data_IF_859568383111
#
_entry.id   IF_859568383111
#
_cell.length_a   1.000
_cell.length_b   1.000
_cell.length_c   1.000
_cell.angle_alpha   90.00
_cell.angle_beta   90.00
_cell.angle_gamma   90.00
#
_symmetry.space_group_name_H-M   'P 1'
#
loop_
_entity.id
_entity.type
_entity.pdbx_description
1 polymer ?
#
# COMPACT_ATOMS: atom_id res chain seq x y z
N UNK A 1 -29.88 -0.84 22.23
CA UNK A 1 -28.67 -0.17 21.81
C UNK A 1 -29.88 1.22 21.54
N UNK A 2 -29.37 2.48 21.54
CA UNK A 2 -30.80 3.34 20.79
C UNK A 2 -30.12 3.38 19.37
N UNK A 3 -31.52 3.87 18.60
CA UNK A 3 -31.62 3.97 17.01
C UNK A 3 -30.58 5.33 16.69
N UNK A 4 -29.36 5.08 15.69
CA UNK A 4 -28.56 5.95 15.74
C UNK A 4 -29.19 6.98 14.71
N UNK A 5 -30.45 6.79 14.56
CA UNK A 5 -31.35 8.20 13.62
C UNK A 5 -31.63 8.76 14.44
N UNK A 6 -32.36 7.92 15.89
CA UNK A 6 -33.21 8.64 16.61
C UNK A 6 -31.82 9.93 17.81
N UNK A 7 -30.94 9.03 17.66
CA UNK A 7 -30.18 9.82 18.69
C UNK A 7 -29.42 11.15 17.64
N UNK A 8 -28.93 11.24 16.29
CA UNK A 8 -29.19 12.03 15.43
C UNK A 8 -30.23 13.24 15.83
N UNK A 9 -31.12 12.53 15.04
CA UNK A 9 -32.29 13.53 15.15
C UNK A 9 -32.71 14.44 16.58
N UNK A 10 -32.72 13.30 17.74
CA UNK A 10 -32.90 14.45 19.09
C UNK A 10 -31.56 15.43 19.31
N UNK A 11 -30.70 15.38 18.44
CA UNK A 11 -29.22 16.63 18.55
C UNK A 11 -28.30 17.00 18.12
N UNK A 12 -29.33 17.21 16.51
CA UNK A 12 -29.18 17.65 15.16
C UNK A 12 -28.77 19.37 15.38
N UNK A 13 -29.75 19.73 16.41
CA UNK A 13 -29.10 21.34 17.10
C UNK A 13 -28.06 21.62 17.42
N UNK A 14 -27.68 20.64 18.39
CA UNK A 14 -26.06 20.79 19.03
C UNK A 14 -24.78 20.04 17.90
N UNK A 15 -25.03 19.26 16.90
CA UNK A 15 -24.11 18.90 16.33
C UNK A 15 -23.89 19.98 15.57
N UNK A 16 -25.42 20.30 14.81
CA UNK A 16 -24.75 21.59 14.24
C UNK A 16 -23.80 22.84 14.49
N UNK A 17 -24.13 23.15 15.80
CA UNK A 17 -23.78 24.02 16.50
C UNK A 17 -22.10 23.77 16.90
N UNK A 18 -21.89 22.41 16.66
CA UNK A 18 -20.65 21.92 16.91
C UNK A 18 -19.92 22.07 15.89
N UNK A 19 -20.52 21.80 14.66
CA UNK A 19 -19.71 21.89 13.28
C UNK A 19 -19.38 23.66 12.90
N UNK A 20 -20.34 24.56 13.52
CA UNK A 20 -20.28 25.49 13.71
C UNK A 20 -19.18 26.55 14.71
N UNK A 21 -19.04 25.77 15.94
CA UNK A 21 -18.05 26.27 16.81
C UNK A 21 -16.54 25.67 15.74
N UNK A 22 -16.22 24.23 15.40
CA UNK A 22 -14.90 24.22 14.58
C UNK A 22 -14.66 25.33 13.44
N UNK A 23 -16.00 25.47 12.48
CA UNK A 23 -16.19 26.12 11.31
C UNK A 23 -15.31 27.56 11.81
N UNK A 24 -16.25 28.14 13.63
CA UNK A 24 -15.34 29.71 13.79
C UNK A 24 -14.41 29.68 14.75
N UNK A 25 -13.83 28.52 14.96
CA UNK A 25 -12.56 28.49 15.59
C UNK A 25 -12.78 28.48 17.20
N UNK A 26 -13.78 28.47 17.99
CA UNK A 26 -14.71 28.82 19.04
C UNK A 26 -13.94 27.86 20.05
N UNK A 27 -13.43 27.13 20.26
CA UNK A 27 -12.97 26.16 21.29
C UNK A 27 -13.75 25.81 22.92
N UNK A 28 -13.72 27.02 23.15
CA UNK A 28 -14.88 27.20 24.23
C UNK A 28 -15.82 27.12 24.25
N UNK A 29 -16.93 27.19 23.27
CA UNK A 29 -18.29 27.14 22.85
C UNK A 29 -18.42 25.62 22.48
N UNK A 30 -17.26 24.91 21.62
CA UNK A 30 -17.09 23.17 21.32
C UNK A 30 -16.95 22.50 22.52
N UNK A 31 -16.10 22.82 23.58
CA UNK A 31 -16.25 22.32 24.76
C UNK A 31 -17.37 21.87 25.61
N UNK A 32 -18.12 22.85 25.72
CA UNK A 32 -19.18 23.32 26.51
C UNK A 32 -20.18 22.38 25.86
N UNK A 33 -20.15 21.92 24.29
CA UNK A 33 -21.62 21.57 23.82
C UNK A 33 -20.81 19.98 24.25
N UNK A 34 -19.69 19.58 23.93
CA UNK A 34 -19.42 18.10 23.78
C UNK A 34 -19.90 17.44 25.48
N UNK A 35 -19.37 18.77 26.32
CA UNK A 35 -18.92 17.81 27.70
C UNK A 35 -20.37 17.51 28.33
N UNK A 36 -21.81 18.24 27.77
CA UNK A 36 -23.19 18.13 27.96
C UNK A 36 -23.26 16.66 27.16
N UNK A 37 -22.28 16.28 26.24
CA UNK A 37 -23.16 14.78 25.69
C UNK A 37 -22.00 14.20 24.91
N UNK A 38 -21.41 13.57 25.08
CA UNK A 38 -19.76 12.78 25.01
C UNK A 38 -20.21 12.11 23.67
N UNK A 39 -21.36 11.77 23.40
CA UNK A 39 -21.98 10.51 21.76
C UNK A 39 -21.67 11.42 20.74
N UNK A 40 -22.31 12.96 21.01
CA UNK A 40 -21.60 13.42 19.98
C UNK A 40 -19.83 13.65 19.64
N UNK A 41 -19.16 13.36 20.09
CA UNK A 41 -17.50 13.16 19.74
C UNK A 41 -17.78 12.40 18.56
N UNK A 42 -18.44 11.22 18.61
CA UNK A 42 -18.08 10.28 17.38
C UNK A 42 -19.34 9.97 16.19
N UNK A 43 -20.70 11.11 17.12
CA UNK A 43 -21.74 11.14 16.33
C UNK A 43 -21.24 11.48 14.32
N UNK A 44 -21.63 10.95 13.45
CA UNK A 44 -21.51 11.67 11.83
C UNK A 44 -22.77 12.23 12.23
N UNK A 45 -22.16 13.66 10.75
CA UNK A 45 -23.26 14.26 10.40
C UNK A 45 -23.84 13.46 9.26
N UNK A 46 -25.59 12.96 9.73
CA UNK A 46 -25.96 12.45 8.41
C UNK A 46 -26.25 13.06 7.16
N UNK A 47 -26.18 12.07 5.80
CA UNK A 47 -26.13 12.60 4.77
C UNK A 47 -25.00 12.72 4.44
N UNK A 48 -23.92 12.69 4.97
CA UNK A 48 -22.34 12.80 4.24
C UNK A 48 -21.74 11.87 4.32
N UNK A 49 -21.74 10.62 3.16
CA UNK A 49 -21.03 10.31 2.64
C UNK A 49 -19.64 9.81 3.59
N UNK A 50 -19.04 8.90 4.67
CA UNK A 50 -18.03 8.07 5.20
C UNK A 50 -17.28 9.20 6.32
N UNK A 51 -17.82 10.24 6.72
CA UNK A 51 -17.68 10.90 8.18
C UNK A 51 -16.27 10.66 8.39
N UNK A 52 -15.71 12.58 7.77
CA UNK A 52 -14.48 12.89 8.22
C UNK A 52 -14.77 13.03 9.61
N UNK A 53 -13.94 13.01 10.50
CA UNK A 53 -14.28 13.36 12.38
C UNK A 53 -14.37 15.02 12.18
N UNK A 54 -14.42 15.51 13.38
CA UNK A 54 -14.01 16.56 14.01
C UNK A 54 -13.08 17.22 13.85
N UNK A 55 -11.87 15.79 14.25
CA UNK A 55 -10.83 15.99 14.52
C UNK A 55 -9.94 16.43 12.75
N UNK A 56 -10.70 15.88 11.87
CA UNK A 56 -10.22 16.42 10.31
C UNK A 56 -10.68 17.68 10.36
N UNK A 57 -12.20 17.94 9.89
CA UNK A 57 -12.14 19.38 9.98
C UNK A 57 -11.57 20.36 10.60
N UNK A 58 -11.10 19.92 12.22
CA UNK A 58 -10.19 21.17 12.92
C UNK A 58 -8.55 20.98 12.53
N UNK A 59 -8.24 20.00 11.90
CA UNK A 59 -7.05 19.92 11.23
C UNK A 59 -6.94 20.37 9.48
N UNK A 60 -7.64 20.49 8.77
CA UNK A 60 -8.06 20.90 7.16
C UNK A 60 -8.00 22.21 7.81
N UNK A 61 -8.34 23.29 8.73
CA UNK A 61 -8.61 24.33 9.06
C UNK A 61 -7.06 25.06 10.15
N UNK A 62 -6.21 24.13 10.31
CA UNK A 62 -5.15 24.67 11.15
C UNK A 62 -5.66 24.64 12.77
N UNK A 63 -6.57 24.27 13.02
CA UNK A 63 -6.73 24.95 14.95
C UNK A 63 -6.26 23.67 15.23
N UNK A 64 -4.90 23.69 15.78
CA UNK A 64 -3.92 23.19 16.51
C UNK A 64 -4.90 23.26 17.93
N UNK A 65 -5.29 23.88 18.53
CA UNK A 65 -6.16 23.81 20.10
C UNK A 65 -7.48 23.20 20.39
N UNK A 66 -7.74 23.17 18.85
CA UNK A 66 -8.98 22.22 18.76
C UNK A 66 -8.31 21.17 18.67
N UNK A 67 -7.94 20.37 17.84
CA UNK A 67 -7.57 19.34 17.56
C UNK A 67 -6.95 18.61 18.89
N UNK A 68 -5.83 19.49 19.77
CA UNK A 68 -5.86 19.20 21.09
C UNK A 68 -7.35 18.80 22.25
N UNK A 69 -7.74 19.88 22.11
CA UNK A 69 -9.45 19.37 22.92
C UNK A 69 -10.17 18.17 22.00
N UNK A 70 -10.05 18.25 21.12
CA UNK A 70 -10.83 17.45 20.68
C UNK A 70 -10.47 15.59 20.94
N UNK A 71 -8.96 15.62 20.70
CA UNK A 71 -8.03 14.64 21.30
C UNK A 71 -8.28 14.05 22.75
N UNK A 72 -8.06 15.28 23.73
CA UNK A 72 -8.09 14.74 24.97
C UNK A 72 -9.61 14.58 25.49
N UNK A 73 -10.08 14.83 24.88
CA UNK A 73 -11.69 14.00 25.07
C UNK A 73 -12.18 13.00 24.04
N UNK A 74 -11.15 12.09 23.95
CA UNK A 74 -10.85 10.71 23.12
C UNK A 74 -11.40 10.62 21.84
N UNK A 75 -11.22 11.53 20.82
CA UNK A 75 -11.24 11.32 19.38
C UNK A 75 -9.89 10.25 19.04
N UNK A 76 -9.90 9.52 18.80
CA UNK A 76 -8.49 8.73 17.84
C UNK A 76 -7.65 9.38 17.30
N UNK A 77 -6.40 9.88 17.50
CA UNK A 77 -5.22 10.99 16.38
C UNK A 77 -5.68 10.43 15.23
N UNK A 78 -5.49 9.13 15.12
CA UNK A 78 -5.50 8.57 13.35
C UNK A 78 -7.04 8.09 12.77
N UNK A 79 -7.74 8.16 13.38
CA UNK A 79 -9.20 7.70 13.15
C UNK A 79 -9.06 8.18 11.29
N UNK A 80 -9.30 6.80 10.61
CA UNK A 80 -9.18 7.12 8.85
C UNK A 80 -10.63 7.67 8.78
N UNK A 81 -10.66 8.88 7.40
CA UNK A 81 -11.81 8.70 7.23
C UNK A 81 -12.34 8.06 5.73
N UNK A 82 -12.99 7.13 5.81
CA UNK A 82 -13.00 5.64 4.81
C UNK A 82 -13.54 6.40 3.51
N UNK A 83 -14.55 7.19 3.27
CA UNK A 83 -14.35 8.18 2.01
C UNK A 83 -13.66 8.76 1.63
N UNK A 84 -12.73 9.39 2.29
CA UNK A 84 -11.31 10.03 1.85
C UNK A 84 -10.42 9.34 1.59
N UNK A 85 -10.61 8.04 1.31
CA UNK A 85 -9.59 6.97 1.01
C UNK A 85 -8.91 6.63 2.20
N UNK A 86 -9.57 6.56 3.46
CA UNK A 86 -8.78 6.52 4.84
C UNK A 86 -7.52 7.79 4.97
N UNK A 87 -7.67 8.66 4.71
CA UNK A 87 -7.23 10.08 4.76
C UNK A 87 -7.12 10.32 6.56
N UNK A 88 -6.24 10.36 7.37
CA UNK A 88 -6.30 11.07 8.84
C UNK A 88 -5.95 12.80 8.23
N UNK A 89 -6.06 12.71 9.64
CA UNK A 89 -6.37 14.28 10.27
C UNK A 89 -4.87 14.89 10.23
N UNK A 90 -3.57 14.22 10.30
CA UNK A 90 -2.77 14.74 9.67
C UNK A 90 -2.51 14.64 8.45
N UNK A 91 -3.00 14.00 7.33
CA UNK A 91 -3.42 14.24 6.41
C UNK A 91 -3.78 15.60 5.77
N UNK A 92 -5.05 15.54 6.58
CA UNK A 92 -6.05 16.45 5.60
C UNK A 92 -5.29 18.15 6.46
N UNK A 93 -4.34 17.79 7.49
CA UNK A 93 -3.64 19.43 8.16
C UNK A 93 -2.29 19.54 7.05
N UNK A 94 -1.58 18.32 6.45
CA UNK A 94 -0.32 18.70 5.69
C UNK A 94 -1.18 18.95 4.45
N UNK A 95 -2.08 18.45 3.77
CA UNK A 95 -2.82 18.90 2.39
C UNK A 95 -3.05 20.40 2.39
N UNK A 96 -3.16 21.23 3.53
CA UNK A 96 -3.38 22.40 4.06
C UNK A 96 -2.49 23.32 4.31
N UNK A 97 -1.40 22.75 4.41
CA UNK A 97 -0.62 23.58 4.48
C UNK A 97 -0.04 24.07 6.38
N UNK A 98 -1.14 23.19 7.18
CA UNK A 98 -0.61 23.49 8.61
C UNK A 98 0.38 22.89 9.21
N UNK A 99 1.47 23.96 8.95
CA UNK A 99 2.62 23.73 9.76
C UNK A 99 2.60 23.06 10.94
N UNK A 100 2.23 24.29 11.97
CA UNK A 100 1.81 23.82 13.02
C UNK A 100 1.00 22.81 14.08
N UNK A 101 0.15 22.43 13.15
CA UNK A 101 -0.83 21.51 13.37
C UNK A 101 -0.31 20.47 13.29
N UNK A 102 0.69 19.96 12.09
CA UNK A 102 1.30 18.87 11.49
C UNK A 102 2.21 18.40 12.59
N UNK A 103 3.25 19.77 12.97
CA UNK A 103 3.97 19.40 14.10
C UNK A 103 3.30 18.41 15.10
N UNK A 104 2.17 19.48 15.49
CA UNK A 104 1.80 18.93 16.89
C UNK A 104 1.06 17.63 16.79
N UNK A 105 0.59 16.95 15.26
CA UNK A 105 0.25 15.82 15.50
C UNK A 105 1.61 14.61 15.21
N UNK A 106 2.09 15.13 14.66
CA UNK A 106 3.82 14.35 14.94
C UNK A 106 4.15 13.96 16.08
N UNK A 107 4.33 15.00 17.01
CA UNK A 107 4.89 15.01 19.11
C UNK A 107 3.16 14.43 19.45
N UNK A 108 2.43 14.40 19.44
CA UNK A 108 1.04 13.66 19.32
C UNK A 108 0.90 12.00 19.32
N UNK A 109 2.14 11.67 18.42
CA UNK A 109 2.82 10.27 17.73
C UNK A 109 1.67 10.20 16.78
N UNK A 110 1.07 10.78 15.91
CA UNK A 110 0.24 10.37 14.95
C UNK A 110 0.98 9.21 14.05
N UNK A 111 0.43 9.06 13.02
CA UNK A 111 1.11 7.55 12.19
C UNK A 111 1.33 8.63 10.99
N UNK A 112 2.63 8.92 10.82
CA UNK A 112 3.58 9.98 9.65
C UNK A 112 3.15 9.73 8.37
N UNK A 113 2.83 8.27 8.13
CA UNK A 113 2.60 7.78 6.57
C UNK A 113 0.93 7.41 6.62
N UNK A 114 0.27 7.86 7.64
CA UNK A 114 -1.18 7.22 7.70
C UNK A 114 -1.33 5.89 7.82
N UNK A 115 -2.53 5.48 7.69
CA UNK A 115 -2.33 3.94 7.56
C UNK A 115 -1.92 3.28 6.60
N UNK A 116 -1.64 1.94 6.47
CA UNK A 116 -1.43 0.91 5.18
C UNK A 116 -2.34 1.37 4.35
N UNK A 117 -3.80 1.14 4.44
CA UNK A 117 -4.68 1.25 3.53
C UNK A 117 -4.68 2.48 2.91
N UNK A 118 -4.32 3.83 3.18
CA UNK A 118 -4.65 4.86 3.06
C UNK A 118 -3.90 5.41 1.83
N UNK A 119 -4.81 5.95 0.17
CA UNK A 119 -4.59 6.23 -0.55
C UNK A 119 -3.67 7.37 -1.19
N UNK A 120 -3.40 8.15 0.12
CA UNK A 120 -2.37 8.82 -0.25
C UNK A 120 -1.68 8.92 1.30
N UNK A 121 -0.48 9.41 1.39
CA UNK A 121 0.54 9.95 2.88
C UNK A 121 0.10 11.26 3.12
N UNK A 122 0.55 12.00 4.09
CA UNK A 122 0.36 13.29 4.65
C UNK A 122 1.72 13.89 3.83
N UNK A 123 2.96 13.14 3.58
CA UNK A 123 3.52 13.88 2.43
C UNK A 123 2.98 14.09 1.19
N UNK A 124 2.50 12.83 0.89
CA UNK A 124 1.82 12.60 -0.80
C UNK A 124 0.72 14.13 -0.97
N UNK A 125 0.41 14.49 0.61
CA UNK A 125 -1.13 15.42 0.32
C UNK A 125 -0.21 16.72 0.79
N UNK A 126 0.60 16.68 0.73
CA UNK A 126 1.58 18.21 0.71
C UNK A 126 2.35 18.83 -0.06
N UNK A 127 2.95 17.77 -0.96
CA UNK A 127 3.38 17.80 -2.25
C UNK A 127 2.45 18.05 -3.10
N UNK A 128 1.00 17.43 -3.48
CA UNK A 128 0.12 18.25 -4.14
C UNK A 128 -0.26 19.63 -4.34
N UNK A 129 0.01 19.82 -3.00
CA UNK A 129 -0.78 21.48 -2.38
C UNK A 129 0.63 22.11 -2.45
N UNK A 130 1.95 21.85 -2.76
CA UNK A 130 3.20 22.26 -2.87
C UNK A 130 3.56 23.04 -1.46
N UNK A 131 3.29 22.50 -0.29
CA UNK A 131 3.35 23.22 1.16
C UNK A 131 5.19 22.40 1.55
N UNK A 132 6.29 23.34 0.71
CA UNK A 132 7.21 22.91 1.05
C UNK A 132 7.70 22.62 2.74
N UNK A 133 7.27 23.08 3.56
CA UNK A 133 7.40 23.60 4.80
C UNK A 133 6.92 22.34 6.15
N UNK A 134 5.97 22.26 5.30
CA UNK A 134 5.31 20.65 5.62
C UNK A 134 6.07 19.28 5.25
N UNK A 135 6.39 19.31 3.88
CA UNK A 135 7.06 18.43 2.92
C UNK A 135 8.87 18.17 4.32
N UNK A 136 8.90 19.38 4.53
CA UNK A 136 10.81 18.98 4.79
C UNK A 136 10.38 18.76 6.40
N UNK A 137 9.50 19.63 7.04
CA UNK A 137 8.74 18.63 8.49
C UNK A 137 8.82 16.88 8.63
N UNK A 138 7.73 16.37 7.34
CA UNK A 138 7.33 15.19 7.41
C UNK A 138 8.73 14.30 7.31
N UNK A 139 9.69 14.46 5.87
CA UNK A 139 10.92 13.90 5.76
C UNK A 139 11.62 13.85 7.19
N UNK A 140 11.97 14.77 8.12
CA UNK A 140 12.59 14.91 9.31
C UNK A 140 11.62 13.92 10.40
N UNK A 141 10.58 13.96 10.27
CA UNK A 141 9.97 12.44 11.26
C UNK A 141 10.03 11.41 10.06
N UNK A 142 10.77 11.16 9.36
CA UNK A 142 11.06 9.57 9.02
C UNK A 142 9.68 9.42 7.61
N UNK A 143 9.07 10.23 7.35
CA UNK A 143 7.94 9.81 6.52
C UNK A 143 8.44 8.93 5.35
N UNK A 144 7.87 8.45 4.74
CA UNK A 144 8.14 7.42 3.67
C UNK A 144 7.85 8.16 2.49
N UNK A 145 9.40 8.34 2.08
CA UNK A 145 9.71 9.30 0.59
C UNK A 145 9.24 8.67 -0.92
N UNK A 146 9.35 7.63 -0.70
CA UNK A 146 8.41 6.61 -1.63
C UNK A 146 7.33 5.59 -1.52
N UNK A 147 7.01 5.85 -0.68
CA UNK A 147 5.29 5.17 -0.47
C UNK A 147 4.45 6.00 -1.82
N UNK A 148 4.22 5.20 -3.06
CA UNK A 148 3.29 5.05 -3.82
C UNK A 148 1.72 6.03 -3.22
N UNK A 149 1.26 6.58 -4.11
CA UNK A 149 -0.06 6.87 -4.32
C UNK A 149 -0.69 5.37 -4.96
N UNK A 150 -1.66 4.89 -3.49
CA UNK A 150 -1.72 3.68 -4.00
C UNK A 150 -2.75 3.27 -5.45
N UNK A 151 -3.92 4.51 -5.45
CA UNK A 151 -4.52 3.81 -6.80
C UNK A 151 -3.61 4.47 -8.00
N UNK A 152 -2.98 5.22 -8.17
CA UNK A 152 -2.17 6.12 -8.95
C UNK A 152 -0.87 4.97 -9.45
N UNK A 153 -0.37 4.68 -8.62
CA UNK A 153 1.08 3.95 -8.79
C UNK A 153 2.04 5.08 -8.90
N UNK A 154 2.05 6.50 -8.28
CA UNK A 154 2.51 7.39 -8.61
C UNK A 154 3.63 7.79 -7.33
N UNK A 155 5.13 7.95 -7.41
CA UNK A 155 6.14 8.29 -6.67
C UNK A 155 5.72 9.73 -5.87
N UNK A 156 5.72 9.99 -4.49
CA UNK A 156 5.99 11.71 -4.21
C UNK A 156 6.82 12.65 -5.08
N UNK A 157 7.97 11.94 -5.55
CA UNK A 157 9.20 13.11 -6.22
C UNK A 157 8.26 12.89 -7.87
N UNK A 158 7.43 11.98 -8.33
CA UNK A 158 6.85 11.99 -9.59
C UNK A 158 5.68 13.18 -9.73
N UNK A 159 4.92 13.60 -8.54
CA UNK A 159 4.11 13.91 -8.35
C UNK A 159 4.74 15.76 -8.31
N UNK A 160 5.40 16.09 -7.54
CA UNK A 160 6.41 17.11 -7.38
C UNK A 160 6.67 17.71 -8.66
N UNK A 161 7.47 16.81 -9.62
CA UNK A 161 8.01 17.04 -10.94
C UNK A 161 6.56 17.57 -11.74
N UNK A 162 5.42 16.60 -11.78
CA UNK A 162 4.42 16.74 -12.98
C UNK A 162 3.70 18.10 -12.22
N UNK A 163 3.84 18.66 -11.80
CA UNK A 163 2.98 19.89 -10.04
C UNK A 163 4.05 21.23 -10.71
N UNK A 164 5.71 20.64 -11.17
CA UNK A 164 6.26 21.68 -11.14
C UNK A 164 7.20 22.66 -10.12
N UNK A 165 6.71 21.62 -8.70
CA UNK A 165 7.77 21.95 -7.52
C UNK A 165 8.67 21.63 -7.25
N UNK A 166 9.96 22.32 -8.13
CA UNK A 166 11.43 21.98 -8.35
C UNK A 166 11.94 22.29 -6.78
N UNK A 167 11.62 22.56 -5.83
CA UNK A 167 12.36 23.00 -4.73
C UNK A 167 11.51 21.77 -3.70
N UNK A 168 10.77 21.21 -4.10
CA UNK A 168 9.98 19.88 -3.38
C UNK A 168 11.02 18.72 -4.14
N UNK A 169 10.42 18.55 -5.40
CA UNK A 169 11.62 17.67 -6.39
C UNK A 169 12.99 17.66 -5.41
N UNK A 170 13.84 18.70 -5.72
CA UNK A 170 15.18 18.78 -5.30
C UNK A 170 15.52 18.27 -3.84
N UNK A 171 14.15 18.54 -2.95
CA UNK A 171 14.43 18.32 -1.73
C UNK A 171 14.06 16.48 -1.47
N UNK A 172 13.22 15.92 -1.93
CA UNK A 172 13.16 14.72 -2.40
C UNK A 172 14.10 13.90 -3.44
N UNK A 173 14.53 14.19 -4.24
CA UNK A 173 15.76 13.98 -4.69
C UNK A 173 17.36 13.58 -3.45
N UNK A 174 17.57 14.97 -2.58
CA UNK A 174 18.65 15.10 -1.93
C UNK A 174 18.64 13.88 -0.61
N UNK A 175 17.08 13.41 -0.68
CA UNK A 175 16.30 12.61 0.57
C UNK A 175 16.49 10.74 0.26
N UNK A 176 16.75 10.51 -1.00
CA UNK A 176 17.06 9.39 -1.65
C UNK A 176 15.57 9.35 -2.26
N UNK A 177 14.94 9.85 -2.74
CA UNK A 177 13.31 9.66 -3.21
C UNK A 177 13.83 9.04 -4.60
N UNK A 178 13.02 8.22 -5.39
CA UNK A 178 13.20 7.53 -6.71
C UNK A 178 12.02 7.96 -7.35
N UNK A 179 12.19 8.41 -8.85
CA UNK A 179 11.10 8.18 -9.71
C UNK A 179 10.47 6.84 -10.22
N UNK A 180 9.01 6.40 -10.22
CA UNK A 180 8.85 5.34 -10.86
C UNK A 180 9.45 5.12 -12.43
N UNK A 181 9.66 6.18 -12.66
CA UNK A 181 10.06 6.45 -14.86
C UNK A 181 11.94 6.40 -14.58
N UNK A 182 12.08 6.56 -13.21
CA UNK A 182 13.88 6.10 -13.35
C UNK A 182 14.08 4.71 -13.53
N UNK A 183 14.92 4.46 -14.87
CA UNK A 183 15.06 3.69 -15.60
C UNK A 183 16.43 2.96 -14.82
N UNK A 184 16.12 2.04 -13.80
CA UNK A 184 17.30 1.14 -13.63
C UNK A 184 17.88 0.78 -14.55
N UNK A 185 18.83 1.07 -14.93
CA UNK A 185 19.78 0.71 -16.33
C UNK A 185 20.34 -0.48 -15.08
N UNK A 186 19.47 -1.66 -15.60
CA UNK A 186 19.93 -3.04 -15.15
C UNK A 186 20.51 -3.47 -16.30
N UNK A 187 21.76 -3.01 -16.07
CA UNK A 187 23.09 -3.68 -17.26
C UNK A 187 22.53 -5.14 -16.81
N UNK A 188 22.44 -6.10 -18.28
CA UNK A 188 22.21 -6.89 -18.11
C UNK A 188 23.31 -8.19 -17.52
N UNK A 189 24.39 -7.55 -17.33
CA UNK A 189 25.22 -8.20 -16.53
C UNK A 189 25.13 -8.28 -14.85
N UNK A 190 24.08 -7.42 -14.29
CA UNK A 190 23.86 -7.25 -12.93
C UNK A 190 23.35 -8.74 -12.32
N UNK A 191 23.40 -9.37 -11.56
CA UNK A 191 22.29 -10.13 -11.24
C UNK A 191 20.93 -10.41 -11.30
N UNK A 192 20.16 -10.96 -11.91
CA UNK A 192 18.56 -11.24 -12.63
C UNK A 192 18.56 -9.64 -12.99
N UNK A 193 19.32 -9.13 -14.39
CA UNK A 193 18.97 -8.08 -14.65
C UNK A 193 18.77 -8.44 -16.43
N UNK A 194 18.63 -9.89 -16.53
CA UNK A 194 17.88 -10.20 -17.66
C UNK A 194 16.78 -10.87 -17.50
N UNK A 195 16.68 -10.57 -16.15
CA UNK A 195 14.92 -11.24 -16.16
C UNK A 195 14.39 -10.48 -16.19
N UNK A 196 14.74 -8.95 -15.42
CA UNK A 196 14.18 -7.80 -15.19
C UNK A 196 13.62 -6.94 -16.82
N UNK A 197 14.99 -7.52 -17.36
CA UNK A 197 14.61 -6.55 -18.79
C UNK A 197 13.34 -7.44 -19.52
N UNK A 198 13.93 -8.37 -19.81
CA UNK A 198 12.47 -9.70 -20.15
C UNK A 198 11.05 -9.19 -19.78
N UNK A 199 10.94 -8.91 -18.04
CA UNK A 199 9.35 -8.62 -17.78
C UNK A 199 9.05 -7.55 -17.82
N UNK A 200 10.06 -6.74 -18.35
CA UNK A 200 10.12 -5.08 -18.51
C UNK A 200 9.33 -4.51 -20.31
N UNK A 201 9.92 -5.54 -20.61
CA UNK A 201 9.82 -6.04 -22.03
C UNK A 201 8.33 -6.66 -22.73
N UNK A 202 8.30 -7.49 -22.14
CA UNK A 202 7.05 -8.49 -22.57
C UNK A 202 5.69 -8.47 -21.34
N UNK A 203 6.08 -8.13 -20.34
CA UNK A 203 4.91 -8.39 -18.77
C UNK A 203 4.56 -6.49 -19.19
N UNK A 204 5.25 -5.80 -18.82
CA UNK A 204 4.84 -4.28 -18.22
C UNK A 204 6.31 -3.36 -17.29
N UNK A 205 5.95 -2.62 -17.24
CA UNK A 205 6.74 -1.60 -16.74
C UNK A 205 7.07 -1.69 -15.49
N UNK A 206 8.70 -2.26 -15.29
CA UNK A 206 9.20 -2.79 -14.06
C UNK A 206 9.68 -1.66 -12.56
N UNK A 207 9.10 -1.20 -11.45
CA UNK A 207 9.90 -0.19 -10.96
C UNK A 207 11.11 -0.39 -10.02
N UNK A 208 11.77 0.44 -10.11
CA UNK A 208 12.59 0.98 -9.48
C UNK A 208 12.97 0.04 -8.03
N UNK A 209 14.17 -0.71 -7.87
CA UNK A 209 14.32 -1.84 -6.28
C UNK A 209 13.97 -1.28 -5.47
N UNK A 210 13.81 -0.06 -5.34
CA UNK A 210 13.90 1.57 -4.30
C UNK A 210 12.18 0.86 -3.63
N UNK A 211 11.54 0.88 -4.72
CA UNK A 211 10.11 0.99 -4.88
C UNK A 211 9.56 -0.66 -4.63
N UNK A 212 10.40 -1.65 -4.75
CA UNK A 212 10.25 -3.09 -4.40
C UNK A 212 9.68 -3.38 -2.93
N UNK A 213 8.94 -4.66 -2.85
CA UNK A 213 9.41 -5.38 -0.86
C UNK A 213 10.42 -5.82 -1.03
N UNK A 214 10.57 -5.32 0.48
CA UNK A 214 11.93 -5.95 0.96
C UNK A 214 11.62 -7.66 1.25
N UNK A 215 12.57 -8.44 1.08
CA UNK A 215 13.03 -9.57 2.02
C UNK A 215 14.22 -10.22 2.94
N UNK A 216 13.76 -10.33 3.95
CA UNK A 216 15.12 -10.94 4.60
C UNK A 216 15.91 -12.10 4.27
N UNK A 217 15.51 -13.15 3.40
CA UNK A 217 15.74 -14.16 2.81
C UNK A 217 16.98 -13.89 1.77
N UNK A 218 18.41 -14.59 1.96
CA UNK A 218 19.41 -14.27 1.53
C UNK A 218 19.74 -14.68 0.08
N UNK A 219 20.10 -14.22 -0.58
CA UNK A 219 20.12 -14.94 -2.30
C UNK A 219 18.85 -14.27 -3.01
N UNK A 220 17.54 -13.54 -2.01
CA UNK A 220 16.02 -13.45 -2.78
C UNK A 220 16.15 -11.75 -3.05
N UNK A 221 15.91 -11.56 -3.64
CA UNK A 221 15.40 -10.01 -4.21
C UNK A 221 13.89 -10.06 -5.11
N UNK A 222 12.98 -9.02 -4.48
CA UNK A 222 11.43 -9.06 -4.83
C UNK A 222 11.27 -7.79 -6.08
N UNK A 223 10.65 -8.06 -6.87
CA UNK A 223 10.41 -6.68 -7.65
C UNK A 223 9.05 -6.83 -8.07
N UNK A 224 8.31 -5.42 -8.48
CA UNK A 224 7.14 -5.91 -9.01
C UNK A 224 7.65 -4.77 -10.18
N UNK A 225 6.48 -5.47 -11.19
CA UNK A 225 6.21 -4.55 -12.52
C UNK A 225 4.25 -4.07 -12.82
N UNK A 226 4.45 -2.78 -13.11
CA UNK A 226 3.00 -2.85 -13.09
C UNK A 226 2.56 -3.13 -14.62
N UNK A 227 1.34 -4.04 -14.51
CA UNK A 227 1.02 -4.69 -16.02
C UNK A 227 -0.92 -3.90 -16.18
N UNK A 228 -1.20 -3.62 -17.43
CA UNK A 228 -2.28 -2.94 -18.06
C UNK A 228 -2.44 -1.87 -17.92
N UNK A 229 -1.40 -1.13 -18.46
CA UNK A 229 -1.84 0.10 -17.92
C UNK A 229 -1.52 0.97 -16.50
N UNK A 230 -0.62 0.09 -15.91
CA UNK A 230 0.21 0.80 -15.03
C UNK A 230 -0.73 0.45 -13.76
N UNK A 231 -1.78 0.56 -13.78
CA UNK A 231 -3.09 0.49 -12.22
C UNK A 231 -4.16 -0.31 -12.21
N UNK A 232 -3.94 -1.47 -13.32
CA UNK A 232 -5.20 -2.04 -12.98
C UNK A 232 -4.67 -3.33 -12.06
N UNK A 233 -3.85 -3.83 -12.53
CA UNK A 233 -2.93 -5.37 -11.62
C UNK A 233 -1.17 -5.00 -11.46
N UNK A 234 -0.41 -5.49 -10.46
CA UNK A 234 1.00 -5.41 -10.12
C UNK A 234 1.34 -6.60 -10.63
N UNK A 235 2.42 -7.08 -10.75
CA UNK A 235 3.19 -8.47 -10.98
C UNK A 235 4.10 -8.44 -9.92
N UNK A 236 3.89 -9.58 -8.78
CA UNK A 236 5.18 -9.97 -7.99
C UNK A 236 6.09 -10.84 -8.41
N UNK A 237 7.32 -10.43 -8.36
CA UNK A 237 7.85 -11.73 -8.62
C UNK A 237 9.65 -11.78 -7.84
N UNK A 238 10.02 -13.19 -8.09
CA UNK A 238 11.20 -13.17 -7.45
C UNK A 238 12.55 -13.33 -8.45
N UNK A 239 13.83 -12.84 -8.09
CA UNK A 239 14.65 -12.76 -8.27
C UNK A 239 16.29 -13.69 -7.63
N UNK A 240 16.57 -14.10 -8.01
CA UNK A 240 17.86 -15.21 -7.61
C UNK A 240 17.39 -16.60 -7.38
N UNK A 241 15.88 -17.27 -7.39
CA UNK A 241 16.13 -18.36 -7.37
C UNK A 241 16.34 -19.11 -8.81
N UNK A 242 17.04 -18.57 -9.48
CA UNK A 242 18.05 -19.54 -11.19
C UNK A 242 18.62 -19.64 -10.05
N UNK A 243 19.34 -18.93 -9.07
CA UNK A 243 20.80 -20.03 -8.52
C UNK A 243 20.52 -21.73 -8.49
N UNK A 244 19.41 -22.22 -8.57
CA UNK A 244 19.66 -23.79 -8.40
C UNK A 244 18.61 -24.37 -9.64
N UNK A 245 19.24 -25.14 -10.26
CA UNK A 245 19.03 -26.18 -11.02
C UNK A 245 17.77 -27.03 -10.79
N UNK A 246 16.70 -26.91 -11.96
CA UNK A 246 16.71 -26.04 -12.59
C UNK A 246 16.28 -24.56 -12.84
N UNK A 247 16.60 -23.74 -13.41
CA UNK A 247 16.58 -22.39 -12.84
C UNK A 247 15.27 -22.19 -13.56
N UNK A 248 14.49 -21.16 -12.07
CA UNK A 248 13.31 -21.31 -12.04
C UNK A 248 13.57 -19.76 -11.78
N UNK A 249 12.44 -18.56 -11.66
CA UNK A 249 11.56 -17.62 -11.39
C UNK A 249 9.94 -17.77 -10.75
N UNK A 250 9.37 -16.90 -9.82
CA UNK A 250 7.79 -17.49 -9.08
C UNK A 250 7.47 -16.21 -9.47
N UNK A 251 6.08 -15.82 -10.00
CA UNK A 251 5.39 -14.97 -10.30
C UNK A 251 4.01 -14.70 -9.31
N UNK A 252 3.58 -13.92 -8.53
CA UNK A 252 2.49 -13.77 -8.14
C UNK A 252 1.36 -12.24 -8.77
N UNK A 253 0.34 -12.46 -9.39
CA UNK A 253 -0.38 -11.26 -9.78
C UNK A 253 -1.41 -10.76 -8.95
N UNK A 254 -1.02 -9.37 -8.75
CA UNK A 254 -1.60 -8.64 -7.34
C UNK A 254 -2.69 -7.69 -8.43
N UNK A 255 -3.95 -6.96 -7.03
CA UNK A 255 -4.89 -5.97 -7.32
C UNK A 255 -3.79 -4.65 -7.95
N UNK A 256 -4.25 -3.82 -8.59
CA UNK A 256 -3.75 -2.80 -9.08
C UNK A 256 -3.21 -1.73 -8.10
N UNK A 257 -4.34 -1.21 -7.02
CA UNK A 257 -4.01 -0.72 -6.05
C UNK A 257 -3.57 -1.75 -4.77
N UNK A 258 -2.58 -3.13 -4.77
CA UNK A 258 -2.02 -3.64 -3.84
C UNK A 258 -1.10 -2.61 -3.45
N UNK A 259 -1.32 -2.37 -2.05
CA UNK A 259 -0.05 -1.54 -0.90
C UNK A 259 1.77 -2.14 -1.02
N UNK A 260 2.35 -0.83 -1.38
CA UNK A 260 3.56 -0.78 -1.50
C UNK A 260 4.72 -0.94 -0.43
N UNK A 261 3.73 -0.52 0.83
CA UNK A 261 4.42 -0.23 1.95
C UNK A 261 4.62 -1.60 2.43
N UNK A 262 5.74 -1.51 2.90
CA UNK A 262 6.74 -2.32 3.99
C UNK A 262 5.79 -2.35 4.96
N UNK A 263 5.25 -1.73 5.94
CA UNK A 263 5.32 -1.48 7.53
C UNK A 263 4.17 -0.89 7.86
N UNK A 264 3.57 -1.42 8.93
CA UNK A 264 2.01 -1.01 9.36
C UNK A 264 0.82 -1.85 9.00
N UNK A 265 0.88 -3.05 8.30
CA UNK A 265 0.25 -4.24 8.33
C UNK A 265 0.35 -5.18 9.33
N UNK A 266 -0.60 -5.99 10.20
CA UNK A 266 -0.25 -7.00 10.87
C UNK A 266 0.16 -8.17 10.31
N UNK A 267 0.94 -9.05 10.86
CA UNK A 267 1.11 -10.42 10.77
C UNK A 267 0.20 -11.24 10.10
N UNK A 268 -1.10 -10.74 10.49
CA UNK A 268 -2.18 -11.43 9.88
C UNK A 268 -3.01 -10.68 8.32
N UNK A 269 -2.38 -10.06 8.08
CA UNK A 269 -3.28 -9.13 7.12
C UNK A 269 -2.59 -10.19 5.61
N UNK A 270 -3.51 -9.93 4.63
CA UNK A 270 -3.47 -10.43 3.43
C UNK A 270 -2.52 -10.08 2.55
N UNK A 271 -2.43 -8.86 2.93
CA UNK A 271 -1.68 -7.70 2.40
C UNK A 271 -0.58 -7.85 2.50
N UNK A 272 0.38 -8.63 3.26
CA UNK A 272 1.48 -9.13 3.60
C UNK A 272 1.73 -10.56 3.25
N UNK A 273 0.58 -11.44 2.20
CA UNK A 273 0.71 -12.59 1.91
C UNK A 273 1.52 -13.09 1.29
N UNK A 274 1.74 -12.18 -0.09
CA UNK A 274 2.82 -12.60 -1.66
C UNK A 274 3.84 -12.54 -1.41
N UNK A 275 4.09 -11.65 -0.32
CA UNK A 275 5.71 -11.48 0.23
C UNK A 275 6.37 -12.35 0.72
N UNK A 276 5.72 -12.86 1.95
CA UNK A 276 5.95 -14.16 3.05
C UNK A 276 5.86 -15.57 2.36
N UNK A 277 4.73 -15.57 1.33
CA UNK A 277 4.48 -16.65 0.55
C UNK A 277 5.85 -16.55 -0.10
N UNK A 278 6.36 -16.11 -0.85
CA UNK A 278 7.56 -15.97 -2.05
C UNK A 278 8.70 -16.56 -1.30
N UNK A 279 8.96 -15.77 -0.26
CA UNK A 279 10.07 -15.87 0.68
C UNK A 279 10.20 -16.95 1.54
N UNK A 280 8.85 -18.04 1.61
CA UNK A 280 9.00 -19.39 2.02
C UNK A 280 9.09 -20.12 0.47
N UNK A 281 8.59 -20.16 -0.09
CA UNK A 281 8.67 -21.07 -1.69
C UNK A 281 10.35 -20.42 -2.19
N UNK A 282 10.74 -19.77 -1.64
CA UNK A 282 12.39 -19.12 -2.14
C UNK A 282 13.34 -20.09 -1.14
N UNK A 283 13.05 -20.01 0.14
CA UNK A 283 13.48 -21.13 1.01
C UNK A 283 13.47 -22.76 0.93
N UNK A 284 12.35 -22.88 0.17
CA UNK A 284 12.48 -24.30 -0.24
C UNK A 284 12.87 -24.47 -1.56
N UNK A 285 12.70 -23.95 -2.37
CA UNK A 285 13.85 -23.68 -3.56
C UNK A 285 15.67 -23.66 -3.21
N UNK A 286 16.15 -23.08 -2.09
CA UNK A 286 17.26 -23.23 -1.69
C UNK A 286 17.97 -24.11 -1.10
N UNK A 287 16.65 -24.93 -0.58
CA UNK A 287 16.66 -26.59 0.44
C UNK A 287 16.56 -27.03 0.04
N UNK A 288 14.97 -27.69 -0.78
CA UNK A 288 14.83 -28.87 -1.36
C UNK A 288 14.95 -28.76 -2.63
N UNK A 289 14.99 -27.67 -3.31
CA UNK A 289 15.04 -27.52 -5.04
C UNK A 289 13.56 -26.64 -5.62
N UNK A 290 14.17 -26.50 -7.06
CA UNK A 290 12.82 -25.75 -7.56
C UNK A 290 11.78 -26.22 -7.49
N UNK A 291 10.94 -25.47 -7.60
CA UNK A 291 9.37 -25.96 -7.88
C UNK A 291 9.08 -26.47 -9.53
N UNK A 292 8.21 -27.01 -9.77
CA UNK A 292 7.76 -27.98 -10.96
C UNK A 292 6.52 -27.65 -11.40
N UNK A 293 6.00 -27.02 -12.92
CA UNK A 293 4.57 -27.09 -13.30
C UNK A 293 3.68 -28.15 -12.65
N UNK A 294 2.89 -27.31 -12.50
CA UNK A 294 1.70 -28.30 -11.44
C UNK A 294 1.74 -28.06 -10.36
N UNK A 295 2.87 -27.74 -9.57
CA UNK A 295 3.25 -28.06 -8.13
C UNK A 295 2.31 -27.24 -7.58
N UNK A 296 1.63 -28.18 -6.52
CA UNK A 296 0.04 -27.33 -5.23
C UNK A 296 0.84 -27.29 -4.24
N UNK A 297 0.61 -25.67 -3.98
CA UNK A 297 0.86 -25.17 -2.82
C UNK A 297 -0.37 -24.89 -1.96
N UNK A 298 -0.91 -25.65 -1.08
CA UNK A 298 -2.06 -25.63 0.01
C UNK A 298 -2.20 -25.07 1.40
N UNK A 299 -3.05 -24.29 1.29
CA UNK A 299 -3.54 -23.60 2.26
C UNK A 299 -2.96 -24.88 3.89
N UNK A 300 -3.45 -25.58 3.81
CA UNK A 300 -3.57 -27.17 4.63
C UNK A 300 -1.82 -27.86 4.74
N UNK A 301 -0.89 -26.93 4.15
CA UNK A 301 0.59 -27.35 3.80
C UNK A 301 1.04 -26.79 5.46
N UNK A 302 1.68 -27.59 5.90
CA UNK A 302 2.32 -27.60 7.40
C UNK A 302 3.53 -26.02 6.86
N UNK A 303 4.07 -26.04 6.33
CA UNK A 303 4.87 -24.72 5.80
C UNK A 303 4.17 -23.59 5.53
N UNK A 304 2.98 -23.39 5.02
CA UNK A 304 2.66 -22.56 4.99
C UNK A 304 1.06 -22.23 5.47
N UNK A 305 0.60 -22.70 6.49
CA UNK A 305 -0.95 -22.94 7.35
C UNK A 305 -0.89 -21.72 7.91
N UNK A 306 -0.09 -20.97 8.47
CA UNK A 306 0.44 -19.95 9.50
C UNK A 306 0.43 -18.15 8.30
N UNK A 307 0.40 -18.55 6.94
CA UNK A 307 0.41 -17.54 6.35
C UNK A 307 -0.78 -16.88 6.38
N UNK A 308 -0.60 -15.56 6.00
CA UNK A 308 -2.21 -14.66 6.34
C UNK A 308 -2.72 -15.14 4.56
N UNK A 309 -3.40 -16.39 3.88
CA UNK A 309 -4.06 -16.67 3.69
C UNK A 309 -5.18 -15.71 3.02
N UNK A 310 -5.68 -15.04 1.33
CA UNK A 310 -6.47 -14.70 0.91
C UNK A 310 -8.14 -15.27 1.50
N UNK A 311 -9.28 -15.24 1.62
CA UNK A 311 -9.98 -16.37 2.22
C UNK A 311 -10.63 -16.78 1.38
N UNK A 312 -10.83 -16.01 -0.56
CA UNK A 312 -11.29 -16.38 -1.67
C UNK A 312 -9.87 -17.82 -1.89
N UNK A 313 -8.57 -18.47 -1.46
CA UNK A 313 -8.10 -19.28 -1.98
C UNK A 313 -7.19 -20.26 -1.39
N UNK A 314 -7.62 -21.47 -1.63
CA UNK A 314 -7.55 -22.49 -0.98
C UNK A 314 -6.02 -23.35 -0.89
N UNK A 315 -5.60 -23.28 -2.66
CA UNK A 315 -4.66 -23.16 -2.82
C UNK A 315 -3.38 -22.54 -4.11
N UNK A 316 -2.46 -22.27 -4.61
CA UNK A 316 -1.81 -22.26 -5.73
C UNK A 316 -0.93 -22.87 -6.37
N UNK A 317 -1.32 -23.06 -7.28
CA UNK A 317 -0.94 -23.70 -8.71
C UNK A 317 0.45 -23.27 -9.59
N UNK A 318 1.82 -23.43 -9.59
CA UNK A 318 2.69 -23.27 -10.51
C UNK A 318 2.39 -23.40 -11.64
N UNK A 319 1.94 -22.69 -12.83
CA UNK A 319 1.56 -22.36 -14.35
C UNK A 319 2.90 -22.03 -14.92
N UNK A 320 3.30 -22.77 -16.00
CA UNK A 320 4.30 -22.29 -16.74
C UNK A 320 3.34 -21.59 -18.00
N UNK A 321 3.52 -20.13 -17.68
CA UNK A 321 2.78 -18.93 -18.34
C UNK A 321 3.50 -18.89 -19.60
N UNK A 322 2.96 -19.23 -21.26
CA UNK A 322 3.66 -18.30 -22.31
C UNK A 322 3.67 -17.63 -21.93
N UNK A 323 4.90 -16.74 -21.46
CA UNK A 323 5.39 -15.06 -21.90
C UNK A 323 5.84 -14.92 -23.22
N UNK A 324 5.15 -13.94 -23.84
CA UNK A 324 5.66 -13.45 -25.51
C UNK A 324 5.05 -14.25 -26.55
N UNK A 325 3.66 -14.70 -27.14
CA UNK A 325 3.68 -15.24 -27.98
C UNK A 325 3.80 -14.35 -29.50
N UNK A 326 4.43 -13.45 -29.15
CA UNK A 326 4.31 -12.33 -31.08
C UNK A 326 5.69 -12.67 -31.35
N UNK A 327 6.76 -12.95 -30.51
CA UNK A 327 8.12 -12.90 -30.76
C UNK A 327 8.78 -14.32 -31.41
N UNK A 328 9.32 -14.33 -32.48
CA UNK A 328 10.21 -15.50 -32.55
C UNK A 328 11.51 -15.98 -31.28
N UNK A 329 10.82 -17.29 -30.98
CA UNK A 329 11.79 -17.63 -29.83
C UNK A 329 12.90 -18.27 -29.81
N UNK A 330 14.11 -17.16 -29.44
CA UNK A 330 15.36 -17.68 -29.64
C UNK A 330 15.37 -18.50 -28.43
N UNK A 331 16.16 -19.66 -29.57
CA UNK A 331 16.73 -20.87 -29.21
C UNK A 331 17.90 -20.67 -27.95
N UNK A 332 17.02 -21.06 -26.35
CA UNK A 332 18.27 -20.41 -25.10
C UNK A 332 18.42 -21.92 -25.15
N UNK A 333 19.62 -22.06 -24.34
CA UNK A 333 20.62 -23.69 -24.10
C UNK A 333 19.46 -24.21 -22.54
N UNK A 334 19.37 -25.62 -22.80
CA UNK A 334 18.36 -25.66 -21.42
C UNK A 334 19.22 -25.29 -20.28
N UNK A 335 20.57 -25.08 -19.93
CA UNK A 335 21.37 -25.02 -19.18
C UNK A 335 21.11 -23.15 -18.92
N UNK A 336 21.00 -22.64 -19.55
CA UNK A 336 21.11 -21.07 -19.44
C UNK A 336 19.18 -20.59 -19.34
N UNK A 337 18.64 -21.78 -19.67
CA UNK A 337 16.68 -21.28 -19.64
C UNK A 337 16.54 -20.90 -18.10
N UNK A 338 15.70 -20.09 -17.49
CA UNK A 338 14.96 -19.84 -17.05
C UNK A 338 13.79 -19.93 -16.79
N UNK A 339 12.72 -21.17 -16.49
CA UNK A 339 11.41 -21.30 -16.32
C UNK A 339 10.39 -20.26 -15.34
N UNK A 340 9.70 -19.51 -16.04
CA UNK A 340 9.14 -18.36 -15.42
C UNK A 340 7.58 -18.67 -14.55
N UNK A 341 7.33 -19.21 -13.40
CA UNK A 341 6.55 -20.10 -13.32
C UNK A 341 5.08 -18.66 -12.11
N UNK A 342 4.18 -18.32 -13.05
CA UNK A 342 3.18 -17.86 -12.15
C UNK A 342 2.22 -18.39 -11.55
N UNK A 343 2.17 -18.62 -10.42
CA UNK A 343 1.48 -18.96 -9.16
C UNK A 343 -0.01 -18.43 -9.46
N UNK A 344 -0.84 -19.35 -9.62
CA UNK A 344 -2.30 -19.10 -9.96
C UNK A 344 -3.13 -19.37 -8.80
N UNK A 345 -4.34 -19.13 -8.10
CA UNK A 345 -4.50 -18.89 -7.32
C UNK A 345 -5.66 -20.05 -7.16
N UNK A 346 -6.13 -21.25 -6.53
CA UNK A 346 -7.16 -22.10 -6.49
C UNK A 346 -8.00 -21.75 -5.52
N UNK A 347 -9.73 -21.72 -5.36
CA UNK A 347 -10.34 -22.24 -4.59
C UNK A 347 -11.03 -22.99 -4.90
N UNK A 348 -11.12 -24.18 -3.58
CA UNK A 348 -11.80 -25.70 -3.98
C UNK A 348 -13.42 -25.37 -3.88
N UNK A 349 -14.01 -26.43 -4.85
CA UNK A 349 -15.38 -26.35 -4.58
C UNK A 349 -15.51 -27.38 -3.55
N UNK A 350 -17.01 -27.40 -3.44
CA UNK A 350 -18.11 -28.31 -2.59
C UNK A 350 -17.80 -29.79 -2.85
N UNK A 351 -16.64 -30.28 -4.10
CA UNK A 351 -16.10 -31.36 -4.22
C UNK A 351 -15.03 -31.59 -3.70
N UNK A 352 -14.34 -30.82 -3.36
CA UNK A 352 -12.95 -31.01 -2.94
C UNK A 352 -11.54 -30.31 -3.46
N UNK A 353 -10.73 -30.15 -3.26
CA UNK A 353 -9.30 -30.01 -4.36
C UNK A 353 -9.70 -30.81 -6.09
N UNK A 354 -9.39 -30.03 -6.87
CA UNK A 354 -9.27 -30.40 -8.33
C UNK A 354 -8.48 -31.12 -8.60
N UNK A 355 -8.95 -32.37 -9.60
CA UNK A 355 -8.28 -33.24 -10.08
C UNK A 355 -7.33 -33.25 -11.43
N UNK A 356 -6.07 -33.47 -11.58
CA UNK A 356 -4.72 -33.36 -12.48
C UNK A 356 -5.35 -32.82 -13.84
N UNK A 357 -6.73 -33.23 -13.99
CA UNK A 357 -7.84 -32.65 -15.43
C UNK A 357 -8.02 -31.06 -15.34
N UNK A 358 -8.21 -30.86 -14.13
CA UNK A 358 -8.72 -29.33 -13.90
C UNK A 358 -7.57 -28.94 -13.40
N UNK A 359 -6.56 -29.17 -12.91
CA UNK A 359 -5.54 -28.25 -12.64
C UNK A 359 -4.75 -27.93 -13.81
N UNK A 360 -4.55 -28.75 -15.04
CA UNK A 360 -4.11 -28.40 -15.97
C UNK A 360 -4.72 -27.64 -16.86
N UNK A 361 -6.41 -26.84 -16.89
CA UNK A 361 -6.78 -26.76 -17.79
C UNK A 361 -7.23 -25.27 -17.05
N UNK A 362 -6.35 -25.19 -16.00
CA UNK A 362 -5.93 -23.31 -15.72
C UNK A 362 -4.90 -22.70 -15.99
#
# INVERSE_FOLDING_TARGET
MNNPEETYEKNIKTLLAIHADIASGSAASLKKHLEKNSVLLHLPMYGLDGHETLLHMAAEQGQTEICRLLVSLGIALDQPAVSSGNSTPLAAAAGNGHLQTCQWFLEAGALVDGWPNSITTPLIDAITFGHQDVVNLLIEHHANINRLHTRLNTAPLDIANTWGFTEIASTLRKSGAVSIMDIVESRPEEFGGSIVTFVHNTAGWVLPAQLSPFTNEEGLELRISCIDGKNKFKLLFTIGLFAKSPHTELFVCLPGDWPLTQQGFTPHSPWVFPVELLSLLARHTFDDGPLSEGFLIRRSDAMYANLAWPDEVDAFVAVDKAWDTKTEKETIPDDEKVMLYVLAPVKFTKKGEPDAEALRAL
#
